data_IF_964073166867
#
_entry.id   IF_964073166867
#
_cell.length_a   1.000
_cell.length_b   1.000
_cell.length_c   1.000
_cell.angle_alpha   90.00
_cell.angle_beta   90.00
_cell.angle_gamma   90.00
#
_symmetry.space_group_name_H-M   'P 1'
#
loop_
_entity.id
_entity.type
_entity.pdbx_description
1 polymer ?
#
# COMPACT_ATOMS: atom_id res chain seq x y z
N UNK A 1 14.00 28.66 -43.26
CA UNK A 1 12.33 28.31 -42.99
C UNK A 1 12.19 27.19 -42.33
N UNK A 2 11.87 27.24 -40.85
CA UNK A 2 11.59 25.52 -40.24
C UNK A 2 10.39 25.65 -40.06
N UNK A 3 9.71 24.05 -40.35
CA UNK A 3 8.23 24.16 -40.06
C UNK A 3 7.97 23.83 -38.98
N UNK A 4 7.09 24.94 -38.23
CA UNK A 4 6.54 25.06 -36.89
C UNK A 4 5.01 24.54 -37.00
N UNK A 5 5.46 22.93 -37.14
CA UNK A 5 4.53 22.34 -37.38
C UNK A 5 4.30 20.43 -36.71
N UNK A 6 4.10 20.97 -35.41
CA UNK A 6 3.71 19.62 -34.16
C UNK A 6 4.09 19.48 -32.83
N UNK A 7 4.57 20.62 -32.46
CA UNK A 7 5.58 20.56 -31.15
C UNK A 7 4.31 21.54 -30.09
N UNK A 8 3.29 21.91 -30.65
CA UNK A 8 2.86 23.24 -29.53
C UNK A 8 1.11 22.48 -29.22
N UNK A 9 0.76 21.32 -29.91
CA UNK A 9 -0.37 20.90 -29.35
C UNK A 9 0.25 19.75 -28.79
N UNK A 10 1.26 18.86 -28.67
CA UNK A 10 1.97 17.41 -27.63
C UNK A 10 2.16 18.14 -26.57
N UNK A 11 3.26 19.51 -26.35
CA UNK A 11 3.21 20.38 -25.30
C UNK A 11 2.36 20.77 -24.28
N UNK A 12 0.96 21.38 -25.03
CA UNK A 12 -0.18 21.68 -24.09
C UNK A 12 -0.98 20.36 -23.83
N UNK A 13 -0.68 19.08 -23.84
CA UNK A 13 -1.09 18.18 -23.87
C UNK A 13 -0.75 17.42 -22.46
N UNK A 14 1.06 17.58 -22.50
CA UNK A 14 1.56 17.02 -21.52
C UNK A 14 1.31 18.17 -20.48
N UNK A 15 1.71 19.05 -20.61
CA UNK A 15 1.20 19.99 -18.94
C UNK A 15 0.31 19.56 -18.65
N UNK A 16 -1.26 20.00 -19.23
CA UNK A 16 -2.53 19.20 -18.82
C UNK A 16 -2.45 18.08 -17.91
N UNK A 17 -1.89 17.17 -18.38
CA UNK A 17 -1.85 15.90 -18.06
C UNK A 17 -1.26 15.93 -17.08
N UNK A 18 0.21 16.34 -16.98
CA UNK A 18 1.10 16.34 -15.61
C UNK A 18 -0.02 17.47 -14.46
N UNK A 19 -0.37 18.61 -14.75
CA UNK A 19 -0.93 19.65 -13.63
C UNK A 19 -2.21 18.23 -12.99
N UNK A 20 -3.06 18.09 -14.02
CA UNK A 20 -4.25 17.10 -13.50
C UNK A 20 -3.67 16.11 -12.53
N UNK A 21 -2.26 15.20 -13.07
CA UNK A 21 -1.65 14.34 -12.07
C UNK A 21 -0.76 14.54 -11.04
N UNK A 22 -0.23 15.97 -10.78
CA UNK A 22 0.02 16.69 -9.93
C UNK A 22 -1.10 17.24 -8.59
N UNK A 23 -2.65 17.71 -9.03
CA UNK A 23 -3.65 18.02 -8.48
C UNK A 23 -4.70 16.48 -8.34
N UNK A 24 -4.40 15.51 -8.42
CA UNK A 24 -5.24 14.67 -8.05
C UNK A 24 -4.75 13.35 -8.05
N UNK A 25 -3.22 12.92 -8.00
CA UNK A 25 -2.65 11.74 -8.23
C UNK A 25 -2.52 11.06 -6.65
N UNK A 26 -2.54 12.35 -5.46
CA UNK A 26 -2.13 11.73 -4.09
C UNK A 26 -3.63 11.45 -3.47
N UNK A 27 -4.35 12.05 -3.78
CA UNK A 27 -5.77 11.83 -4.00
C UNK A 27 -6.42 10.26 -4.23
N UNK A 28 -6.28 10.13 -5.42
CA UNK A 28 -6.43 8.79 -6.26
C UNK A 28 -5.36 7.70 -5.57
N UNK A 29 -4.62 7.88 -5.29
CA UNK A 29 -3.47 7.11 -4.30
C UNK A 29 -3.80 6.44 -3.12
N UNK A 30 -4.17 7.91 -2.70
CA UNK A 30 -4.80 7.35 -1.35
C UNK A 30 -6.30 6.38 -1.16
N UNK A 31 -7.04 6.43 -2.04
CA UNK A 31 -8.16 5.91 -2.18
C UNK A 31 -8.21 4.44 -2.74
N UNK A 32 -6.90 4.05 -3.71
CA UNK A 32 -6.73 2.75 -4.48
C UNK A 32 -5.86 2.20 -3.03
N UNK A 33 -5.28 2.89 -2.43
CA UNK A 33 -4.66 1.81 -0.94
C UNK A 33 -5.57 1.68 0.33
N UNK A 34 -6.46 2.64 0.18
CA UNK A 34 -7.65 2.34 1.58
C UNK A 34 -8.77 1.17 0.43
N UNK A 35 -8.79 1.36 -0.55
CA UNK A 35 -9.89 0.13 -1.45
C UNK A 35 -9.01 -1.00 -0.89
N UNK A 36 -8.07 -1.20 -1.77
CA UNK A 36 -6.68 -2.66 -1.35
C UNK A 36 -6.99 -2.95 0.09
N UNK A 37 -7.13 -2.43 0.93
CA UNK A 37 -7.01 -2.78 2.38
C UNK A 37 -8.65 -3.37 3.02
N UNK A 38 -9.08 -2.30 2.34
CA UNK A 38 -10.41 -2.61 2.72
C UNK A 38 -10.53 -4.00 2.37
N UNK A 39 -10.48 -4.20 0.95
CA UNK A 39 -10.88 -5.00 0.08
C UNK A 39 -10.14 -6.77 0.89
N UNK A 40 -8.86 -6.72 0.87
CA UNK A 40 -7.91 -7.53 0.84
C UNK A 40 -8.21 -7.97 2.70
N UNK A 41 -8.27 -6.98 3.34
CA UNK A 41 -8.42 -7.09 5.21
C UNK A 41 -9.69 -8.00 5.08
N UNK A 42 -10.98 -7.55 4.51
CA UNK A 42 -12.17 -8.35 4.67
C UNK A 42 -12.58 -9.74 4.44
N UNK A 43 -11.31 -10.30 3.05
CA UNK A 43 -11.30 -11.36 2.94
C UNK A 43 -10.98 -12.59 3.94
N UNK A 44 -10.23 -12.11 4.98
CA UNK A 44 -9.61 -12.73 6.05
C UNK A 44 -10.74 -13.31 6.69
N UNK A 45 -11.19 -12.58 7.71
CA UNK A 45 -12.46 -13.36 8.30
C UNK A 45 -12.90 -14.00 7.77
N UNK A 46 -13.63 -13.99 6.69
CA UNK A 46 -14.12 -14.77 5.53
C UNK A 46 -13.75 -15.88 5.17
N UNK A 47 -12.85 -15.69 5.56
CA UNK A 47 -11.72 -17.76 5.36
C UNK A 47 -11.34 -18.15 4.10
N UNK A 48 -11.32 -16.44 2.67
CA UNK A 48 -11.31 -16.96 1.88
C UNK A 48 -9.92 -16.06 1.23
N UNK A 49 -8.81 -15.60 1.95
CA UNK A 49 -7.87 -14.69 2.01
C UNK A 49 -6.90 -15.92 1.23
N UNK A 50 -6.18 -15.87 0.10
CA UNK A 50 -4.96 -16.63 -0.23
C UNK A 50 -3.69 -17.03 0.49
N UNK A 51 -3.61 -15.52 1.15
CA UNK A 51 -2.79 -15.71 2.28
C UNK A 51 -2.88 -16.30 3.81
N UNK A 52 -3.47 -16.92 4.12
CA UNK A 52 -4.05 -17.66 5.59
C UNK A 52 -3.27 -18.16 5.55
N UNK A 53 -2.94 -19.51 4.79
CA UNK A 53 -1.75 -20.50 4.83
C UNK A 53 -0.52 -19.81 5.43
N UNK A 54 0.05 -18.68 4.49
CA UNK A 54 1.23 -18.29 4.72
C UNK A 54 1.62 -17.71 5.91
N UNK A 55 0.13 -16.65 6.68
CA UNK A 55 -0.06 -16.23 7.77
C UNK A 55 0.22 -17.42 8.49
N UNK A 56 -0.37 -18.25 9.22
CA UNK A 56 -0.57 -20.02 9.51
C UNK A 56 0.89 -20.03 9.81
N UNK A 57 1.59 -20.47 9.04
CA UNK A 57 2.65 -21.05 9.09
C UNK A 57 4.05 -19.61 9.69
N UNK A 58 3.69 -18.52 9.70
CA UNK A 58 4.58 -17.75 10.13
C UNK A 58 4.39 -17.56 11.46
N UNK A 59 3.49 -17.25 12.03
CA UNK A 59 2.66 -17.72 13.10
C UNK A 59 2.82 -18.34 14.32
N UNK A 60 2.80 -19.32 13.90
CA UNK A 60 2.44 -20.82 14.33
C UNK A 60 2.51 -20.98 16.18
N UNK A 61 2.83 -19.80 16.61
CA UNK A 61 2.63 -19.64 17.80
C UNK A 61 1.34 -19.40 18.43
N UNK A 62 0.71 -18.57 17.53
CA UNK A 62 -0.58 -18.03 17.67
C UNK A 62 -2.07 -18.96 17.03
N UNK A 63 -2.81 -18.89 17.83
CA UNK A 63 -3.91 -19.34 17.12
C UNK A 63 -4.37 -18.67 15.85
N UNK A 64 -3.79 -19.25 14.89
CA UNK A 64 -4.78 -19.05 13.60
C UNK A 64 -6.37 -18.50 13.19
N UNK A 65 -7.05 -19.30 14.06
CA UNK A 65 -8.25 -19.05 14.40
C UNK A 65 -8.94 -17.25 14.83
N UNK A 66 -8.29 -17.23 15.33
CA UNK A 66 -7.84 -15.41 16.41
C UNK A 66 -7.55 -14.45 15.42
N UNK A 67 -5.81 -14.89 15.29
CA UNK A 67 -5.10 -14.11 14.35
C UNK A 67 -5.49 -13.66 13.18
N UNK A 68 -6.27 -14.41 12.46
CA UNK A 68 -5.85 -13.93 10.86
C UNK A 68 -7.71 -12.99 11.13
N UNK A 69 -8.68 -13.51 11.33
CA UNK A 69 -9.75 -12.65 11.12
C UNK A 69 -9.10 -10.93 12.09
N UNK A 70 -8.21 -11.14 13.23
CA UNK A 70 -7.68 -9.87 14.32
C UNK A 70 -6.80 -8.94 13.03
N UNK A 71 -6.19 -9.41 12.33
CA UNK A 71 -5.31 -8.71 11.22
C UNK A 71 -6.02 -8.64 10.27
N UNK A 72 -7.15 -9.44 9.72
CA UNK A 72 -8.01 -8.72 8.78
C UNK A 72 -9.18 -7.62 9.09
N UNK A 73 -9.76 -7.54 10.52
CA UNK A 73 -10.00 -6.44 10.88
C UNK A 73 -8.72 -4.66 11.26
N UNK A 74 -8.08 -5.28 11.57
CA UNK A 74 -6.79 -4.49 11.50
C UNK A 74 -6.31 -3.42 10.16
N UNK A 75 -6.11 -4.42 8.82
CA UNK A 75 -6.67 -4.09 7.75
C UNK A 75 -7.65 -2.99 7.24
N UNK A 76 -8.96 -3.64 7.37
CA UNK A 76 -9.70 -2.45 7.01
C UNK A 76 -9.93 -1.55 8.21
N UNK A 77 -9.49 -1.43 8.80
CA UNK A 77 -9.42 -0.24 9.69
C UNK A 77 -8.42 0.64 9.16
N UNK A 78 -7.35 0.22 9.13
CA UNK A 78 -6.44 0.95 8.29
C UNK A 78 -7.01 1.53 7.04
N UNK A 79 -7.61 0.83 5.94
CA UNK A 79 -8.47 1.55 4.83
C UNK A 79 -9.19 2.34 5.20
N UNK A 80 -9.92 1.54 6.53
CA UNK A 80 -11.14 3.48 6.72
C UNK A 80 -10.52 4.19 7.12
N UNK A 81 -9.65 4.45 8.04
CA UNK A 81 -8.92 5.49 8.45
C UNK A 81 -8.08 6.38 7.04
N UNK A 82 -7.48 5.47 6.14
CA UNK A 82 -7.31 6.04 5.06
C UNK A 82 -8.28 7.46 4.22
N UNK A 83 -9.63 6.77 3.88
CA UNK A 83 -10.53 7.65 3.63
C UNK A 83 -10.85 9.34 4.22
N UNK A 84 -10.41 9.11 5.96
CA UNK A 84 -10.74 10.14 6.06
C UNK A 84 -9.42 11.09 6.37
N UNK A 85 -9.77 12.40 6.46
CA UNK A 85 -8.48 12.89 6.52
C UNK A 85 -7.89 13.51 7.78
N UNK A 86 -8.29 13.73 8.74
CA UNK A 86 -8.18 13.83 10.08
C UNK A 86 -7.68 12.75 11.03
N UNK A 87 -7.82 11.06 10.24
CA UNK A 87 -7.38 9.56 10.79
C UNK A 87 -5.82 9.45 9.73
N UNK A 88 -5.34 9.94 8.66
CA UNK A 88 -4.24 9.86 8.00
C UNK A 88 -3.33 10.09 8.70
N UNK A 89 -3.12 10.24 9.84
CA UNK A 89 -1.78 10.16 10.83
C UNK A 89 -1.79 8.84 11.33
N UNK A 90 -2.90 8.70 11.59
CA UNK A 90 -3.46 7.04 12.51
C UNK A 90 -2.66 5.92 11.25
N UNK A 91 -3.87 6.40 10.56
CA UNK A 91 -3.76 5.22 9.26
C UNK A 91 -2.36 4.65 8.88
N UNK A 92 -1.33 6.45 8.45
CA UNK A 92 0.08 5.62 8.01
C UNK A 92 0.87 5.15 9.42
N UNK A 93 0.77 5.38 10.94
CA UNK A 93 1.09 4.76 11.40
C UNK A 93 0.94 3.13 11.39
N UNK A 94 -0.37 2.87 12.02
CA UNK A 94 -0.64 1.67 11.81
C UNK A 94 -0.08 0.52 10.76
N UNK A 95 -0.24 1.01 9.24
CA UNK A 95 0.24 0.43 8.10
C UNK A 95 2.12 0.27 7.95
N UNK A 96 2.90 1.54 8.88
CA UNK A 96 3.99 0.93 9.20
C UNK A 96 4.09 0.19 10.09
N UNK A 97 3.61 -0.12 11.58
CA UNK A 97 3.62 -1.25 12.16
C UNK A 97 3.33 -2.60 11.65
N UNK A 98 1.98 -2.33 10.45
CA UNK A 98 1.80 -4.02 10.22
C UNK A 98 2.78 -4.34 8.95
N UNK A 99 3.17 -3.13 7.97
CA UNK A 99 4.92 -3.56 7.78
C UNK A 99 5.63 -4.49 7.82
N UNK A 100 6.06 -4.58 9.31
CA UNK A 100 7.23 -5.49 9.85
C UNK A 100 6.85 -6.29 9.95
N UNK A 101 5.34 -6.81 10.04
CA UNK A 101 4.40 -8.20 10.44
C UNK A 101 4.66 -8.51 8.88
N UNK A 102 4.62 -8.27 8.05
CA UNK A 102 4.12 -8.35 6.38
C UNK A 102 5.68 -9.05 5.87
N UNK A 103 6.34 -8.22 6.54
CA UNK A 103 8.27 -8.47 5.88
C UNK A 103 8.51 -10.05 7.00
N UNK A 104 8.01 -10.09 7.92
CA UNK A 104 8.28 -11.10 8.79
C UNK A 104 8.83 -12.57 8.11
N UNK A 105 7.52 -13.03 7.57
CA UNK A 105 7.72 -14.68 6.46
C UNK A 105 8.87 -14.61 5.68
N UNK A 106 9.86 -13.53 5.25
CA UNK A 106 10.52 -14.08 4.59
C UNK A 106 12.02 -14.12 5.25
N UNK A 107 11.85 -14.07 6.52
CA UNK A 107 13.11 -14.62 7.13
C UNK A 107 12.85 -15.60 8.57
N UNK A 108 11.55 -15.85 8.58
CA UNK A 108 11.16 -17.10 9.43
C UNK A 108 10.68 -18.51 8.32
N UNK A 109 10.11 -18.21 7.40
CA UNK A 109 9.77 -19.49 6.48
C UNK A 109 10.38 -19.14 5.01
N UNK A 110 11.19 -18.71 4.91
CA UNK A 110 12.00 -18.78 3.31
C UNK A 110 11.94 -19.54 2.24
N UNK A 111 11.52 -20.39 2.22
CA UNK A 111 11.03 -22.06 1.50
C UNK A 111 10.17 -21.58 1.27
N UNK A 112 8.99 -21.10 1.93
CA UNK A 112 7.60 -20.56 1.63
C UNK A 112 7.56 -19.79 0.49
N UNK A 113 8.70 -18.59 0.84
CA UNK A 113 8.54 -17.15 -0.06
C UNK A 113 9.93 -17.11 -1.64
N UNK A 114 11.07 -18.26 -1.45
CA UNK A 114 11.54 -18.20 -2.34
C UNK A 114 11.25 -19.57 -3.09
N UNK A 115 11.53 -19.88 -4.42
CA UNK A 115 12.13 -21.03 -5.02
C UNK A 115 13.42 -21.36 -5.22
N UNK A 116 14.13 -19.85 -5.30
CA UNK A 116 15.40 -20.16 -5.44
C UNK A 116 16.06 -18.91 -4.54
N UNK A 117 16.72 -18.46 -3.28
CA UNK A 117 17.06 -17.92 -2.69
C UNK A 117 18.23 -17.68 -2.92
N UNK A 118 18.65 -15.53 -3.63
CA UNK A 118 17.21 -14.57 -2.90
C UNK A 118 16.48 -14.08 -3.62
N UNK A 119 16.52 -14.70 -4.96
CA UNK A 119 16.12 -13.96 -6.39
C UNK A 119 14.80 -14.34 -6.71
N UNK A 120 14.23 -16.26 -6.50
CA UNK A 120 13.32 -16.71 -7.40
C UNK A 120 11.84 -16.34 -6.07
N UNK A 121 11.72 -15.83 -6.40
CA UNK A 121 9.99 -15.29 -5.51
C UNK A 121 9.15 -16.34 -5.77
N UNK A 122 8.37 -17.00 -4.92
CA UNK A 122 7.01 -17.53 -4.60
C UNK A 122 5.98 -16.60 -4.73
N UNK A 123 4.70 -16.72 -5.16
CA UNK A 123 3.64 -16.62 -5.16
C UNK A 123 3.83 -15.50 -3.95
N UNK A 124 3.80 -16.19 -2.73
CA UNK A 124 3.83 -15.54 -1.22
C UNK A 124 4.54 -14.47 -1.23
N UNK A 125 5.89 -14.91 -1.62
CA UNK A 125 7.24 -13.89 -1.64
C UNK A 125 6.77 -12.54 -2.59
N UNK A 126 5.90 -13.13 -3.77
CA UNK A 126 5.86 -11.85 -4.48
C UNK A 126 4.67 -10.83 -3.98
N UNK A 127 3.86 -11.27 -2.96
CA UNK A 127 2.72 -10.67 -2.34
C UNK A 127 3.49 -9.83 -1.24
N UNK A 128 4.71 -10.27 -0.33
CA UNK A 128 5.16 -9.57 0.78
C UNK A 128 5.91 -8.19 0.12
N UNK A 129 6.49 -8.60 -1.28
CA UNK A 129 7.54 -7.34 -2.11
C UNK A 129 6.28 -6.34 -2.83
N UNK A 130 4.96 -6.85 -2.92
CA UNK A 130 4.43 -5.62 -2.92
C UNK A 130 4.29 -4.76 -2.45
N UNK A 131 3.90 -5.39 -0.89
CA UNK A 131 4.37 -3.89 0.37
C UNK A 131 4.88 -2.97 0.54
N UNK A 132 5.72 -3.32 -0.07
CA UNK A 132 6.81 -2.04 -0.15
C UNK A 132 6.46 -1.20 -0.99
N UNK A 133 6.25 -1.36 -2.34
CA UNK A 133 5.13 -0.27 -3.40
C UNK A 133 4.19 0.40 -2.57
N UNK A 134 3.37 -0.71 -1.77
CA UNK A 134 2.55 0.38 -1.00
C UNK A 134 2.44 1.10 0.02
N UNK A 135 3.97 0.51 0.65
CA UNK A 135 4.69 1.59 2.08
C UNK A 135 4.88 2.98 1.32
N UNK A 136 5.77 2.55 0.07
CA UNK A 136 5.92 3.89 -0.84
C UNK A 136 4.77 4.96 -1.19
N UNK A 137 3.70 4.35 -1.61
CA UNK A 137 2.72 5.15 -2.28
C UNK A 137 2.05 5.91 -1.16
N UNK A 138 2.07 5.39 0.95
CA UNK A 138 1.73 5.97 1.98
C UNK A 138 2.89 6.90 2.24
N UNK A 139 4.00 6.69 1.95
CA UNK A 139 4.92 7.69 2.51
C UNK A 139 4.44 9.43 1.06
N UNK A 140 4.64 8.95 0.20
CA UNK A 140 3.50 9.76 -0.82
C UNK A 140 2.96 10.60 -0.34
N UNK A 141 1.45 9.96 0.04
CA UNK A 141 0.52 9.80 0.78
C UNK A 141 0.66 11.03 1.90
N UNK A 142 1.75 10.45 3.22
CA UNK A 142 1.93 11.07 4.16
C UNK A 142 2.34 12.64 3.85
N UNK A 143 3.64 12.87 2.86
CA UNK A 143 3.71 14.00 2.39
C UNK A 143 3.69 15.17 2.03
N UNK A 144 2.33 14.88 1.80
CA UNK A 144 0.87 15.70 1.09
C UNK A 144 0.40 16.46 2.33
N UNK A 145 0.74 15.46 3.67
CA UNK A 145 -0.52 16.46 4.77
C UNK A 145 0.68 17.39 5.20
N UNK A 146 2.02 17.66 5.17
CA UNK A 146 2.48 18.74 5.33
C UNK A 146 2.69 20.19 4.74
N UNK A 147 2.13 19.75 3.88
CA UNK A 147 2.49 20.99 2.72
C UNK A 147 0.77 21.62 2.97
N UNK A 148 0.02 21.45 3.56
CA UNK A 148 -1.84 21.66 4.19
C UNK A 148 -1.46 22.44 4.93
N UNK A 149 -0.43 22.45 6.03
CA UNK A 149 -0.22 23.42 7.13
C UNK A 149 -0.25 24.53 7.07
N UNK A 150 -0.47 25.85 7.57
CA UNK A 150 -0.81 26.89 7.53
C UNK A 150 0.67 27.76 7.82
N UNK A 151 1.45 26.69 8.22
CA UNK A 151 2.94 27.25 9.24
C UNK A 151 4.12 27.34 8.33
N UNK A 152 4.26 27.23 7.06
CA UNK A 152 5.28 27.61 6.37
C UNK A 152 4.73 28.26 4.80
N UNK A 153 4.29 29.46 5.37
CA UNK A 153 3.85 30.26 4.56
C UNK A 153 4.29 31.71 5.18
N UNK A 154 6.17 31.59 5.48
CA UNK A 154 6.97 32.40 5.65
C UNK A 154 8.00 32.48 4.59
#
# INVERSE_FOLDING_TARGET
MEPKLGGFTFGRCDKMAAEWMHKHGQIFLRYSIAAVFIWLGALKPLGISPVNDLITNTVFWLPSSIFIPFLGYWEVLIGVCLIFRPLLRVALSLLFLQLFGTVLPLFLVPEVCFTQFPYGLTLEGQYIMKNFVLLSAAIVVGGGLSKQSPQYAE
#
